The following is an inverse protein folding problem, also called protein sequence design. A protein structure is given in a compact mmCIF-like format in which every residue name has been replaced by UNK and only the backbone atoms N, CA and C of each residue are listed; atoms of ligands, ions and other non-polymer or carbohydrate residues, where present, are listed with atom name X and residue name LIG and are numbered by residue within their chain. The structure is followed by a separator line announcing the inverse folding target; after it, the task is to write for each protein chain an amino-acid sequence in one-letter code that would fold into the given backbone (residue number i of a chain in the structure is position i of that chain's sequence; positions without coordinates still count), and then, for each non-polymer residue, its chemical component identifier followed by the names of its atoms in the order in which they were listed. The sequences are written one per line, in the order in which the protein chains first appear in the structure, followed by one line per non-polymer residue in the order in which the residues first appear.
data_IF_810844488621
#
_entry.id   IF_810844488621
#
_cell.length_a   1.000
_cell.length_b   1.000
_cell.length_c   1.000
_cell.angle_alpha   90.00
_cell.angle_beta   90.00
_cell.angle_gamma   90.00
#
_symmetry.space_group_name_H-M   'P 1'
#
loop_
_entity.id
_entity.type
_entity.pdbx_description
1 polymer ?
#
# COMPACT_ATOMS: atom_id res chain seq x y z
N UNK A 1 -4.05 -18.70 60.89
CA UNK A 1 -2.53 -18.37 60.03
C UNK A 1 -2.92 -19.00 58.61
N UNK A 2 -3.62 -18.45 57.75
CA UNK A 2 -3.97 -19.23 56.39
C UNK A 2 -4.75 -17.79 55.46
N UNK A 3 -3.19 -17.02 55.20
CA UNK A 3 -3.45 -16.24 54.32
C UNK A 3 -2.34 -15.70 53.30
N UNK A 4 -1.72 -16.84 52.96
CA UNK A 4 -0.25 -16.79 52.49
C UNK A 4 -0.82 -17.86 51.01
N UNK A 5 -1.58 -18.94 50.86
CA UNK A 5 -1.67 -19.38 49.93
C UNK A 5 -2.67 -18.91 48.69
N UNK A 6 -3.16 -17.81 49.09
CA UNK A 6 -4.16 -17.06 48.06
C UNK A 6 -3.12 -16.14 47.12
N UNK A 7 -2.19 -15.31 47.89
CA UNK A 7 -1.58 -14.22 47.47
C UNK A 7 -0.37 -15.18 46.31
N UNK A 8 0.20 -15.95 46.56
CA UNK A 8 1.08 -16.84 45.83
C UNK A 8 -0.10 -17.16 44.20
N UNK A 9 -1.08 -17.89 44.40
CA UNK A 9 -1.82 -18.23 43.31
C UNK A 9 -2.68 -16.92 42.39
N UNK A 10 -2.47 -15.73 42.94
CA UNK A 10 -3.11 -14.53 42.68
C UNK A 10 -1.60 -13.81 41.56
N UNK A 11 -0.31 -14.18 42.27
CA UNK A 11 0.74 -13.52 41.30
C UNK A 11 1.26 -15.05 40.28
N UNK A 12 0.67 -15.81 40.77
CA UNK A 12 1.02 -17.43 39.59
C UNK A 12 -0.14 -17.11 38.40
N UNK A 13 -0.88 -16.23 38.47
CA UNK A 13 -2.32 -16.10 37.41
C UNK A 13 -2.06 -15.03 36.93
N UNK A 14 -1.39 -14.02 37.54
CA UNK A 14 -0.59 -12.54 36.76
C UNK A 14 0.01 -12.88 35.54
N UNK A 15 1.38 -13.89 36.17
CA UNK A 15 2.26 -13.94 35.61
C UNK A 15 2.35 -14.79 34.49
N UNK A 16 1.17 -15.41 34.44
CA UNK A 16 0.40 -16.73 33.34
C UNK A 16 0.19 -15.84 32.32
N UNK A 17 -0.95 -14.84 32.75
CA UNK A 17 -1.32 -13.72 31.44
C UNK A 17 -0.22 -12.75 31.05
N UNK A 18 0.30 -12.52 31.51
CA UNK A 18 1.81 -11.74 31.30
C UNK A 18 2.66 -12.41 30.30
N UNK A 19 2.54 -13.44 30.19
CA UNK A 19 3.36 -14.58 29.45
C UNK A 19 2.25 -15.20 28.12
N UNK A 20 1.18 -15.31 28.12
CA UNK A 20 0.87 -15.46 26.96
C UNK A 20 0.70 -14.12 26.47
N UNK A 21 0.22 -13.01 26.81
CA UNK A 21 0.69 -11.53 25.87
C UNK A 21 2.21 -10.96 24.96
N UNK A 22 3.06 -12.05 25.50
CA UNK A 22 4.25 -12.24 25.09
C UNK A 22 4.59 -12.75 23.92
N UNK A 23 3.17 -14.23 23.87
CA UNK A 23 3.61 -15.05 22.95
C UNK A 23 2.48 -14.70 21.59
N UNK A 24 1.44 -13.82 21.77
CA UNK A 24 0.58 -13.27 20.96
C UNK A 24 1.90 -12.23 19.94
N UNK A 25 2.54 -11.24 20.50
CA UNK A 25 3.24 -10.50 19.86
C UNK A 25 4.58 -11.17 18.99
N UNK A 26 4.56 -12.13 19.40
CA UNK A 26 5.38 -13.07 18.27
C UNK A 26 4.98 -14.17 17.24
N UNK A 27 3.84 -13.69 17.19
CA UNK A 27 2.80 -14.69 16.15
C UNK A 27 2.34 -13.62 14.88
N UNK A 28 2.19 -11.78 15.22
CA UNK A 28 1.97 -10.93 14.79
C UNK A 28 3.40 -10.92 13.80
N UNK A 29 4.69 -10.72 14.81
CA UNK A 29 6.33 -10.83 14.43
C UNK A 29 6.81 -12.14 12.81
N UNK A 30 5.98 -13.02 13.46
CA UNK A 30 6.12 -14.11 12.44
C UNK A 30 5.52 -14.12 11.05
N UNK A 31 4.15 -13.66 11.41
CA UNK A 31 3.35 -13.05 10.22
C UNK A 31 3.66 -12.48 8.88
N UNK A 32 4.73 -11.49 9.26
CA UNK A 32 5.22 -10.40 8.48
C UNK A 32 6.32 -11.22 7.26
N UNK A 33 6.55 -12.24 7.94
CA UNK A 33 7.91 -12.99 7.14
C UNK A 33 7.77 -14.26 5.87
N UNK A 34 6.46 -14.11 5.72
CA UNK A 34 5.80 -15.54 4.93
C UNK A 34 5.55 -14.41 3.84
N UNK A 35 5.84 -13.67 3.34
CA UNK A 35 5.55 -12.97 1.85
C UNK A 35 6.54 -12.81 1.40
N UNK A 36 7.14 -13.65 0.52
CA UNK A 36 8.48 -14.04 -0.29
C UNK A 36 8.30 -12.47 -0.92
N UNK A 37 9.76 -11.89 -1.07
CA UNK A 37 10.15 -10.44 -1.05
C UNK A 37 9.93 -10.20 -2.65
N UNK A 38 8.59 -10.08 -3.07
CA UNK A 38 8.29 -9.19 -4.73
C UNK A 38 8.56 -8.32 -4.24
N UNK A 39 9.55 -7.83 -4.17
CA UNK A 39 10.98 -6.20 -4.17
C UNK A 39 9.43 -5.84 -4.74
N UNK A 40 8.95 -4.43 -5.09
CA UNK A 40 7.86 -3.90 -5.68
C UNK A 40 8.63 -3.10 -7.10
N UNK A 41 8.86 -3.93 -7.93
CA UNK A 41 9.33 -3.28 -9.53
C UNK A 41 8.67 -1.91 -9.34
N UNK A 42 9.76 -1.00 -9.87
CA UNK A 42 9.11 0.20 -10.01
C UNK A 42 7.73 0.83 -10.45
N UNK A 43 7.53 1.59 -9.02
CA UNK A 43 5.83 1.84 -9.39
C UNK A 43 4.98 1.01 -8.99
N UNK A 44 5.57 0.14 -7.52
CA UNK A 44 4.40 -0.59 -6.80
C UNK A 44 3.59 -2.22 -7.56
N UNK A 45 3.96 -2.55 -8.52
CA UNK A 45 3.31 -3.79 -9.39
C UNK A 45 3.70 -4.81 -8.28
N UNK A 46 2.57 -4.97 -7.73
CA UNK A 46 2.47 -6.44 -7.05
C UNK A 46 1.64 -7.26 -8.26
N UNK A 47 2.13 -8.99 -8.50
CA UNK A 47 1.58 -9.57 -9.05
C UNK A 47 0.52 -9.98 -8.66
N UNK A 48 -1.09 -9.31 -8.70
CA UNK A 48 -1.73 -10.22 -8.08
C UNK A 48 -3.50 -9.03 -8.26
N UNK A 49 -3.16 -7.84 -8.23
CA UNK A 49 -4.54 -7.30 -8.00
C UNK A 49 -5.10 -6.37 -9.36
N UNK A 50 -4.31 -6.45 -10.41
CA UNK A 50 -4.84 -6.23 -11.76
C UNK A 50 -5.15 -7.11 -12.81
N UNK A 51 -5.97 -7.60 -13.39
CA UNK A 51 -6.44 -8.71 -14.36
C UNK A 51 -5.48 -8.22 -15.75
N UNK A 52 -4.49 -7.64 -15.94
CA UNK A 52 -3.56 -7.46 -16.69
C UNK A 52 -1.97 -7.21 -16.16
N UNK A 53 -1.17 -8.22 -16.64
CA UNK A 53 0.19 -7.76 -16.12
C UNK A 53 0.69 -6.53 -16.70
N UNK A 54 2.01 -6.83 -15.51
CA UNK A 54 2.33 -4.95 -15.57
C UNK A 54 3.39 -5.10 -16.99
N UNK A 55 3.02 -3.72 -17.64
CA UNK A 55 3.34 -3.28 -18.91
C UNK A 55 2.09 -3.94 -20.32
N UNK A 56 1.23 -4.64 -20.18
CA UNK A 56 0.19 -4.98 -20.84
C UNK A 56 -0.24 -3.78 -21.62
N UNK A 57 -0.18 -3.48 -22.98
CA UNK A 57 -0.19 -2.79 -23.96
C UNK A 57 -2.02 -2.11 -23.64
N UNK A 58 -2.16 -0.94 -22.82
CA UNK A 58 -3.37 -0.47 -22.83
C UNK A 58 -3.28 1.03 -23.40
N UNK A 59 -3.90 0.79 -24.43
CA UNK A 59 -3.93 2.29 -25.05
C UNK A 59 -4.67 3.04 -24.60
N UNK A 60 -4.15 4.34 -23.75
CA UNK A 60 -4.82 5.28 -22.99
C UNK A 60 -5.60 6.60 -24.00
N UNK A 61 -6.79 6.98 -24.82
CA UNK A 61 -6.75 7.91 -25.23
C UNK A 61 -7.53 9.15 -24.31
N UNK A 62 -7.68 9.14 -23.72
CA UNK A 62 -8.21 10.18 -22.77
C UNK A 62 -8.07 10.40 -21.55
N UNK A 63 -8.08 11.83 -21.30
CA UNK A 63 -7.67 12.25 -19.69
C UNK A 63 -8.50 11.31 -18.73
N UNK A 64 -10.17 10.65 -18.80
CA UNK A 64 -10.52 10.03 -18.16
C UNK A 64 -10.24 8.47 -17.73
N UNK A 65 -9.76 7.70 -18.87
CA UNK A 65 -8.89 6.57 -19.30
C UNK A 65 -7.93 6.83 -18.10
N UNK A 66 -7.09 7.79 -18.33
CA UNK A 66 -5.80 8.28 -17.77
C UNK A 66 -5.70 8.35 -15.95
N UNK A 67 -7.28 8.79 -15.46
CA UNK A 67 -7.82 9.29 -14.28
C UNK A 67 -7.71 7.38 -13.61
N UNK A 68 -8.77 7.00 -14.44
CA UNK A 68 -9.11 5.22 -13.53
C UNK A 68 -8.33 4.64 -13.56
N UNK A 69 -6.59 4.43 -14.59
CA UNK A 69 -5.87 4.11 -14.48
C UNK A 69 -4.25 3.85 -13.11
N UNK A 70 -4.70 5.71 -12.96
CA UNK A 70 -4.13 5.88 -11.86
C UNK A 70 -4.86 5.93 -10.36
N UNK A 71 -6.21 5.52 -10.47
CA UNK A 71 -7.22 5.32 -9.30
C UNK A 71 -6.87 4.16 -8.98
N UNK A 72 -6.78 3.31 -10.08
CA UNK A 72 -6.69 1.34 -10.05
C UNK A 72 -5.18 1.71 -9.24
N UNK A 73 -4.25 2.21 -9.82
CA UNK A 73 -2.65 2.12 -9.73
C UNK A 73 -2.58 2.53 -8.27
N UNK A 74 -2.44 4.00 -7.81
CA UNK A 74 -2.50 4.42 -6.59
C UNK A 74 -3.27 3.65 -5.56
N UNK A 75 -4.60 3.67 -5.44
CA UNK A 75 -5.95 3.59 -4.53
C UNK A 75 -6.50 2.43 -4.47
N UNK A 76 -6.45 1.27 -5.10
CA UNK A 76 -6.78 -0.01 -4.95
C UNK A 76 -6.19 -0.73 -4.15
N UNK A 77 -5.23 -0.91 -4.03
CA UNK A 77 -4.20 -1.30 -2.94
C UNK A 77 -4.13 -0.92 -1.80
N UNK A 78 -4.68 -1.41 -1.06
CA UNK A 78 -4.45 -0.81 0.43
C UNK A 78 -3.14 -0.74 1.45
N UNK A 79 -2.20 -0.57 0.35
CA UNK A 79 -0.74 -0.06 0.72
C UNK A 79 -1.01 0.82 2.35
N UNK A 80 -0.62 1.00 3.48
CA UNK A 80 -1.35 2.30 4.21
C UNK A 80 -0.12 3.39 3.97
N UNK A 81 0.45 3.09 3.14
CA UNK A 81 1.58 4.49 2.65
C UNK A 81 0.74 5.49 1.50
N UNK A 82 0.03 4.61 0.37
CA UNK A 82 -0.92 5.35 -0.45
C UNK A 82 -1.86 6.15 0.33
N UNK A 83 -2.70 5.87 1.17
CA UNK A 83 -3.98 6.26 1.86
C UNK A 83 -3.78 7.60 1.91
N UNK A 84 -3.43 9.02 1.65
CA UNK A 84 -3.37 9.71 1.83
C UNK A 84 -3.10 10.73 0.64
N UNK A 85 -2.77 10.10 -0.80
CA UNK A 85 -3.02 10.80 -1.79
C UNK A 85 -4.15 10.82 -2.95
N UNK A 86 -3.98 11.83 -3.59
CA UNK A 86 -5.27 12.25 -4.56
C UNK A 86 -4.82 12.59 -6.31
N UNK A 87 -5.32 12.31 -7.09
CA UNK A 87 -5.04 12.26 -8.36
C UNK A 87 -5.61 14.29 -9.18
N UNK A 88 -4.85 14.91 -8.67
CA UNK A 88 -4.76 16.46 -8.83
C UNK A 88 -5.05 16.93 -10.82
N UNK A 89 -4.28 17.77 -11.27
CA UNK A 89 -5.18 17.76 -12.84
C UNK A 89 -4.16 16.64 -13.66
N UNK A 90 -4.94 16.34 -14.64
CA UNK A 90 -4.38 15.17 -15.64
C UNK A 90 -4.27 16.40 -16.73
N UNK A 91 -3.26 16.55 -18.13
CA UNK A 91 -3.05 17.12 -18.92
C UNK A 91 -2.63 16.04 -19.87
N UNK A 92 -3.49 16.77 -20.75
CA UNK A 92 -3.26 15.92 -22.24
C UNK A 92 -2.14 16.74 -22.88
N UNK A 93 -1.11 15.35 -23.13
CA UNK A 93 0.21 15.61 -24.42
C UNK A 93 -0.23 15.13 -25.88
N UNK A 94 1.05 15.01 -26.88
CA UNK A 94 1.22 14.34 -27.73
C UNK A 94 0.98 12.58 -27.89
N UNK A 95 1.76 12.39 -27.18
CA UNK A 95 2.04 11.17 -26.81
C UNK A 95 1.77 10.80 -25.44
N UNK A 96 1.59 11.43 -24.11
CA UNK A 96 1.43 10.95 -22.68
C UNK A 96 0.42 11.75 -22.26
N UNK A 97 0.14 11.25 -21.18
CA UNK A 97 -1.03 12.33 -19.83
C UNK A 97 0.21 12.67 -19.22
N UNK A 98 0.39 13.85 -18.67
CA UNK A 98 0.62 14.39 -17.20
C UNK A 98 0.08 14.77 -16.30
N UNK A 99 0.19 14.28 -14.89
CA UNK A 99 -0.82 13.80 -13.79
C UNK A 99 0.06 14.61 -12.82
N UNK A 100 -0.67 15.42 -12.11
CA UNK A 100 -0.27 15.45 -10.35
C UNK A 100 -0.87 14.50 -9.46
N UNK A 101 0.27 13.77 -8.92
CA UNK A 101 -0.24 13.35 -7.58
C UNK A 101 -0.02 14.30 -6.28
N UNK A 102 -1.30 14.48 -5.70
CA UNK A 102 -1.42 15.39 -4.53
C UNK A 102 -1.19 14.61 -3.47
N UNK A 103 -1.17 15.23 -1.87
CA UNK A 103 -1.28 14.51 -0.88
C UNK A 103 -2.70 15.14 -0.47
N UNK A 104 -2.96 14.87 1.01
CA UNK A 104 -4.60 15.08 0.88
C UNK A 104 -4.33 16.46 1.45
N UNK A 105 -4.08 17.13 1.84
CA UNK A 105 -3.59 18.69 2.01
C UNK A 105 -3.94 19.23 0.62
N UNK A 106 -3.86 18.76 -0.53
CA UNK A 106 -3.77 18.86 -1.85
C UNK A 106 -2.36 19.47 -2.63
N UNK A 107 -1.16 19.19 -1.67
CA UNK A 107 0.08 19.68 -1.86
C UNK A 107 0.84 18.71 -3.07
N UNK A 108 0.92 18.92 -3.70
CA UNK A 108 1.60 18.55 -5.18
C UNK A 108 2.82 17.59 -4.76
N UNK A 109 3.18 15.85 -4.64
CA UNK A 109 3.87 15.62 -3.85
C UNK A 109 5.23 14.77 -5.24
N UNK A 110 4.07 14.65 -6.40
CA UNK A 110 4.49 13.58 -7.51
C UNK A 110 3.88 14.43 -8.44
N UNK A 111 4.77 14.51 -9.87
CA UNK A 111 4.29 14.47 -11.35
C UNK A 111 4.59 12.99 -11.70
N UNK A 112 3.73 12.78 -12.39
CA UNK A 112 3.56 11.28 -13.17
C UNK A 112 3.45 11.55 -14.51
N UNK A 113 3.80 10.59 -15.57
CA UNK A 113 3.24 10.59 -16.96
C UNK A 113 3.06 9.66 -17.12
N UNK A 114 1.92 8.95 -18.06
CA UNK A 114 1.31 8.17 -18.57
C UNK A 114 1.40 7.67 -19.97
N UNK A 115 2.03 7.07 -20.30
CA UNK A 115 2.61 6.96 -21.88
C UNK A 115 1.46 6.06 -22.44
N UNK A 116 0.91 6.84 -23.83
CA UNK A 116 -0.68 6.53 -24.21
C UNK A 116 -0.80 5.61 -24.99
N UNK A 117 0.73 4.93 -25.97
CA UNK A 117 0.55 4.05 -26.19
C UNK A 117 0.30 2.44 -25.62
N UNK A 118 1.23 2.73 -24.19
CA UNK A 118 1.22 1.26 -23.25
C UNK A 118 0.60 1.19 -22.24
N UNK A 119 0.28 2.35 -21.79
CA UNK A 119 -0.73 2.84 -19.90
C UNK A 119 0.60 2.95 -18.91
N UNK A 120 1.69 2.93 -19.66
CA UNK A 120 3.17 2.75 -18.36
C UNK A 120 2.71 4.06 -17.80
N UNK A 121 2.71 4.01 -16.52
CA UNK A 121 3.28 5.22 -15.37
C UNK A 121 4.80 5.12 -15.53
N UNK A 122 5.14 6.41 -15.13
CA UNK A 122 6.46 6.86 -14.62
C UNK A 122 6.42 8.11 -13.57
N UNK A 123 7.62 8.52 -13.04
CA UNK A 123 7.20 9.74 -11.89
C UNK A 123 8.35 9.98 -13.19
N UNK A 124 8.49 11.48 -12.82
CA UNK A 124 9.10 12.81 -13.58
C UNK A 124 10.47 13.17 -12.24
N UNK A 125 9.92 13.12 -11.21
CA UNK A 125 11.42 13.52 -10.33
C UNK A 125 11.61 12.50 -8.96
#
# INVERSE_FOLDING_TARGET
MMVTKDRNVVVIIIISLLLMHIQVNSLEAQQRHRMGDCQPVYGGYTKGVIDQPYGARRNIKTEQEARLLLEKFFLSNGNSEMRDLKIGRIKEMPNFFEAEILNSQNIPVDLVIIDKRTGRIRSVY
#
